data_IF_681545297556
#
_entry.id   IF_681545297556
#
_cell.length_a   1.000
_cell.length_b   1.000
_cell.length_c   1.000
_cell.angle_alpha   90.00
_cell.angle_beta   90.00
_cell.angle_gamma   90.00
#
_symmetry.space_group_name_H-M   'P 1'
#
loop_
_entity.id
_entity.type
_entity.pdbx_description
1 polymer ?
#
# COMPACT_ATOMS: atom_id res chain seq x y z
N UNK A 1 24.78 -21.20 5.11
CA UNK A 1 23.38 -22.39 5.04
C UNK A 1 22.59 -22.02 6.64
N UNK A 2 21.65 -21.06 6.75
CA UNK A 2 20.82 -21.03 8.21
C UNK A 2 19.63 -21.78 7.73
N UNK A 3 19.61 -22.33 8.85
CA UNK A 3 18.39 -23.46 8.85
C UNK A 3 16.73 -23.12 9.02
N UNK A 4 15.99 -24.01 8.31
CA UNK A 4 14.65 -23.57 8.40
C UNK A 4 14.22 -24.03 9.68
N UNK A 5 13.73 -22.81 9.89
CA UNK A 5 13.10 -22.92 11.55
C UNK A 5 11.51 -23.20 10.91
N UNK A 6 11.42 -24.77 11.15
CA UNK A 6 10.40 -24.88 11.24
C UNK A 6 9.15 -24.78 11.91
N UNK A 7 8.09 -23.74 10.81
CA UNK A 7 7.05 -23.80 11.17
C UNK A 7 5.69 -23.54 10.32
N UNK A 8 5.55 -25.41 10.44
CA UNK A 8 4.16 -26.10 9.44
C UNK A 8 3.62 -27.09 10.46
N UNK A 9 4.03 -27.32 11.41
CA UNK A 9 2.86 -28.71 12.29
C UNK A 9 1.73 -28.02 12.54
N UNK A 10 1.54 -26.87 13.05
CA UNK A 10 0.39 -26.52 13.81
C UNK A 10 -0.72 -26.02 12.09
N UNK A 11 -0.56 -25.07 11.62
CA UNK A 11 -1.48 -24.96 11.07
C UNK A 11 -2.46 -26.02 10.31
N UNK A 12 -1.64 -26.78 9.79
CA UNK A 12 -2.63 -28.28 9.15
C UNK A 12 -3.65 -28.96 10.31
N UNK A 13 -3.07 -29.11 11.06
CA UNK A 13 -4.57 -29.96 12.30
C UNK A 13 -5.52 -28.71 12.20
N UNK A 14 -5.34 -27.53 12.69
CA UNK A 14 -5.86 -26.39 13.28
C UNK A 14 -6.65 -26.16 12.06
N UNK A 15 -5.93 -26.33 10.65
CA UNK A 15 -6.76 -25.97 9.25
C UNK A 15 -7.94 -27.06 9.23
N UNK A 16 -7.97 -28.23 8.89
CA UNK A 16 -8.41 -29.06 9.19
C UNK A 16 -9.84 -29.09 10.33
N UNK A 17 -9.22 -29.07 11.38
CA UNK A 17 -10.23 -28.72 12.20
C UNK A 17 -11.03 -27.50 12.21
N UNK A 18 -10.68 -26.42 11.77
CA UNK A 18 -11.60 -25.51 11.52
C UNK A 18 -12.40 -25.61 10.21
N UNK A 19 -12.14 -26.21 9.35
CA UNK A 19 -12.87 -26.55 8.01
C UNK A 19 -14.06 -27.39 8.58
N UNK A 20 -13.36 -28.66 9.27
CA UNK A 20 -14.47 -29.88 10.31
C UNK A 20 -15.63 -29.33 10.79
N UNK A 21 -15.11 -28.00 12.00
CA UNK A 21 -16.02 -27.20 12.22
C UNK A 21 -16.93 -26.76 11.39
N UNK A 22 -16.58 -25.87 10.29
CA UNK A 22 -17.53 -24.98 9.55
C UNK A 22 -18.44 -26.20 8.77
N UNK A 23 -18.17 -27.22 8.58
CA UNK A 23 -18.87 -28.29 7.68
C UNK A 23 -20.10 -29.04 8.64
N UNK A 24 -19.68 -29.31 9.94
CA UNK A 24 -20.67 -29.57 10.47
C UNK A 24 -21.93 -28.51 11.63
N UNK A 25 -21.27 -27.37 11.72
CA UNK A 25 -21.75 -26.00 12.36
C UNK A 25 -22.91 -25.16 11.90
N UNK A 26 -22.28 -24.98 10.06
CA UNK A 26 -22.59 -24.11 9.46
C UNK A 26 -22.92 -24.92 8.07
N UNK A 27 -22.62 -26.12 7.82
CA UNK A 27 -23.09 -26.64 6.41
C UNK A 27 -22.24 -26.31 5.67
N UNK A 28 -21.18 -25.88 5.68
CA UNK A 28 -19.90 -25.75 5.03
C UNK A 28 -19.51 -24.21 5.03
N UNK A 29 -20.78 -22.88 5.11
CA UNK A 29 -20.85 -21.72 4.99
C UNK A 29 -20.05 -21.15 5.44
N UNK A 30 -19.09 -20.77 5.20
CA UNK A 30 -18.01 -19.46 5.94
C UNK A 30 -18.34 -18.27 6.37
N UNK A 31 -19.31 -17.64 5.59
CA UNK A 31 -19.54 -16.61 6.16
C UNK A 31 -21.23 -16.76 7.50
N UNK A 32 -21.25 -17.92 7.69
CA UNK A 32 -22.75 -18.01 8.52
C UNK A 32 -21.78 -18.31 9.59
N UNK A 33 -20.45 -19.43 9.69
CA UNK A 33 -19.39 -19.63 10.51
C UNK A 33 -18.98 -18.20 10.87
N UNK A 34 -18.51 -17.15 10.14
CA UNK A 34 -17.90 -16.27 10.54
C UNK A 34 -18.72 -15.07 11.51
N UNK A 35 -20.11 -15.15 10.89
CA UNK A 35 -21.15 -14.49 11.87
C UNK A 35 -21.41 -15.17 13.35
N UNK A 36 -21.52 -16.59 13.37
CA UNK A 36 -21.94 -17.16 14.41
C UNK A 36 -20.35 -17.28 15.61
N UNK A 37 -19.47 -16.89 15.37
CA UNK A 37 -18.23 -17.02 15.76
C UNK A 37 -17.83 -15.08 15.91
N UNK A 38 -18.30 -14.30 15.43
CA UNK A 38 -17.96 -12.85 15.75
C UNK A 38 -16.49 -12.81 14.62
N UNK A 39 -15.81 -13.19 14.03
CA UNK A 39 -15.11 -13.19 13.12
C UNK A 39 -15.28 -12.83 12.02
N UNK A 40 -14.40 -11.94 11.21
CA UNK A 40 -14.57 -11.60 9.99
C UNK A 40 -14.40 -12.79 8.40
N UNK A 41 -15.30 -12.67 7.82
CA UNK A 41 -15.56 -13.79 6.78
C UNK A 41 -14.52 -13.96 6.17
N UNK A 42 -13.78 -12.83 5.55
CA UNK A 42 -12.37 -12.81 5.05
C UNK A 42 -10.52 -13.49 5.50
N UNK A 43 -10.93 -13.17 6.70
CA UNK A 43 -10.35 -13.85 8.10
C UNK A 43 -10.17 -15.37 8.54
N UNK A 44 -11.67 -15.63 8.17
CA UNK A 44 -11.90 -17.34 8.30
C UNK A 44 -11.44 -17.81 6.83
N UNK A 45 -11.82 -17.33 5.94
CA UNK A 45 -11.10 -17.53 4.82
C UNK A 45 -10.05 -18.13 4.37
N UNK A 46 -8.96 -16.90 4.93
CA UNK A 46 -8.01 -16.99 5.03
C UNK A 46 -7.17 -18.22 5.85
N UNK A 47 -7.71 -18.64 6.81
CA UNK A 47 -7.22 -19.77 8.09
C UNK A 47 -7.83 -20.97 6.77
N UNK A 48 -9.22 -21.11 6.58
CA UNK A 48 -9.57 -22.30 5.35
C UNK A 48 -8.79 -22.67 4.12
N UNK A 49 -7.85 -21.67 3.49
CA UNK A 49 -6.93 -21.95 2.81
C UNK A 49 -5.43 -21.56 3.13
N UNK A 50 -5.20 -21.96 4.41
CA UNK A 50 -3.53 -22.08 5.18
C UNK A 50 -2.68 -20.61 4.46
N UNK A 51 -3.76 -19.01 4.45
CA UNK A 51 -3.02 -17.97 3.85
C UNK A 51 -2.37 -16.88 5.31
N UNK A 52 -3.29 -17.24 6.07
CA UNK A 52 -2.21 -16.78 7.17
C UNK A 52 -2.76 -17.50 8.46
N UNK A 53 -2.01 -17.66 9.91
CA UNK A 53 -1.76 -18.08 10.91
C UNK A 53 -3.63 -17.30 11.82
N UNK A 54 -3.81 -18.20 12.74
CA UNK A 54 -4.91 -17.77 13.32
C UNK A 54 -4.43 -17.31 14.64
N UNK A 55 -4.48 -16.19 15.33
CA UNK A 55 -4.40 -15.76 16.60
C UNK A 55 -4.70 -16.22 17.73
N UNK A 56 -3.93 -16.14 19.01
CA UNK A 56 -4.54 -16.70 20.01
C UNK A 56 -6.33 -16.14 20.18
N UNK A 57 -6.60 -14.99 20.59
CA UNK A 57 -7.58 -14.20 20.69
C UNK A 57 -8.92 -14.85 19.62
N UNK A 58 -8.56 -15.28 18.10
CA UNK A 58 -8.91 -15.23 17.18
C UNK A 58 -9.71 -17.41 17.85
N UNK A 59 -8.55 -17.81 18.15
CA UNK A 59 -8.98 -19.17 18.93
C UNK A 59 -9.67 -19.32 19.58
N UNK A 60 -8.98 -18.60 20.92
CA UNK A 60 -10.06 -18.70 22.09
C UNK A 60 -11.54 -18.20 21.81
N UNK A 61 -11.70 -17.20 20.83
CA UNK A 61 -13.09 -17.32 20.15
C UNK A 61 -13.72 -18.61 19.65
N UNK A 62 -13.25 -19.04 18.62
CA UNK A 62 -13.67 -20.16 18.02
C UNK A 62 -13.92 -21.27 19.48
N UNK A 63 -12.89 -21.54 20.21
CA UNK A 63 -13.72 -22.28 21.19
C UNK A 63 -14.41 -22.47 21.97
N UNK A 64 -14.37 -20.94 22.46
CA UNK A 64 -15.76 -20.51 22.85
C UNK A 64 -17.32 -20.69 22.37
N UNK A 65 -17.17 -20.19 20.70
CA UNK A 65 -18.81 -20.39 19.96
C UNK A 65 -18.58 -21.93 19.73
N UNK A 66 -17.86 -23.37 20.01
CA UNK A 66 -17.94 -24.43 19.48
C UNK A 66 -18.10 -25.25 20.76
N UNK A 67 -17.82 -24.68 21.63
CA UNK A 67 -17.58 -25.68 22.65
C UNK A 67 -16.31 -26.12 22.85
N UNK A 68 -15.04 -26.53 21.97
CA UNK A 68 -14.26 -27.09 21.81
C UNK A 68 -13.35 -26.72 22.76
N UNK A 69 -12.46 -27.35 23.80
CA UNK A 69 -11.43 -26.94 24.38
C UNK A 69 -10.21 -26.63 23.34
N UNK A 70 -9.78 -25.23 23.24
CA UNK A 70 -8.77 -24.79 22.83
C UNK A 70 -7.08 -25.47 22.70
N UNK A 71 -6.96 -26.71 23.38
CA UNK A 71 -5.83 -27.69 23.46
C UNK A 71 -6.57 -28.57 22.58
N UNK A 72 -8.21 -29.16 22.70
CA UNK A 72 -8.11 -29.90 21.42
C UNK A 72 -8.37 -29.29 19.90
N UNK A 73 -9.02 -28.46 19.99
CA UNK A 73 -8.97 -27.37 18.88
C UNK A 73 -7.68 -27.66 17.91
N UNK A 74 -6.85 -26.83 18.73
CA UNK A 74 -5.30 -26.57 18.06
C UNK A 74 -4.62 -28.48 17.58
N UNK A 75 -5.03 -29.21 18.33
CA UNK A 75 -4.86 -30.95 18.03
C UNK A 75 -5.28 -31.09 17.07
N UNK A 76 -6.43 -30.86 16.16
CA UNK A 76 -7.70 -31.60 15.98
C UNK A 76 -8.38 -32.52 16.46
N UNK A 77 -8.72 -32.79 17.33
CA UNK A 77 -8.87 -33.63 18.22
C UNK A 77 -10.48 -33.38 18.31
N UNK A 78 -11.31 -34.14 18.02
CA UNK A 78 -12.72 -34.20 17.85
C UNK A 78 -13.70 -35.33 19.11
N UNK A 79 -12.82 -36.12 19.12
CA UNK A 79 -13.53 -37.08 20.40
C UNK A 79 -14.19 -36.74 21.45
N UNK A 80 -15.93 -37.11 20.70
CA UNK A 80 -16.79 -37.23 22.24
C UNK A 80 -17.46 -35.62 22.27
N UNK A 81 -16.72 -34.43 21.25
CA UNK A 81 -17.63 -33.42 20.60
C UNK A 81 -18.41 -33.04 19.27
N UNK A 82 -19.86 -33.18 20.22
CA UNK A 82 -21.03 -32.32 19.86
C UNK A 82 -21.21 -30.69 19.34
N UNK A 83 -21.60 -30.53 18.11
CA UNK A 83 -21.34 -28.85 18.04
C UNK A 83 -22.67 -28.72 19.13
N UNK A 84 -22.72 -27.73 19.65
CA UNK A 84 -23.71 -26.80 20.63
C UNK A 84 -25.26 -26.88 19.54
N UNK A 85 -25.86 -27.54 19.81
CA UNK A 85 -27.37 -27.30 19.27
C UNK A 85 -27.97 -25.99 19.23
N UNK A 86 -27.66 -25.02 20.20
CA UNK A 86 -27.67 -23.28 19.93
C UNK A 86 -26.85 -22.72 20.46
N UNK A 87 -25.86 -21.93 20.14
CA UNK A 87 -25.73 -20.68 21.00
C UNK A 87 -26.54 -20.67 22.51
N UNK A 88 -26.64 -21.00 23.52
CA UNK A 88 -27.22 -20.66 24.86
C UNK A 88 -26.14 -19.03 24.70
N UNK A 89 -26.85 -18.26 23.70
CA UNK A 89 -26.22 -17.23 24.10
C UNK A 89 -27.92 -16.55 25.37
N UNK A 90 -26.63 -16.61 26.61
CA UNK A 90 -27.55 -15.68 27.44
C UNK A 90 -27.22 -14.70 27.10
N UNK A 91 -28.37 -13.56 26.76
CA UNK A 91 -28.08 -12.69 26.59
C UNK A 91 -27.78 -11.51 27.41
N UNK A 92 -26.41 -11.89 28.27
CA UNK A 92 -25.38 -11.24 28.80
C UNK A 92 -25.56 -9.99 28.00
N UNK A 93 -26.22 -8.91 28.27
CA UNK A 93 -25.71 -7.46 27.67
C UNK A 93 -24.41 -7.12 28.71
N UNK A 94 -23.52 -7.81 28.06
CA UNK A 94 -21.79 -7.04 28.47
C UNK A 94 -21.67 -6.07 27.80
N UNK A 95 -21.73 -4.94 28.13
CA UNK A 95 -21.27 -3.24 27.84
C UNK A 95 -19.91 -3.88 27.37
N UNK A 96 -19.22 -4.64 26.53
CA UNK A 96 -17.90 -5.21 26.03
C UNK A 96 -17.86 -4.36 24.69
N UNK A 97 -18.02 -2.86 24.60
CA UNK A 97 -17.53 -2.18 23.55
C UNK A 97 -18.32 -2.59 22.48
N UNK A 98 -19.88 -1.53 22.52
CA UNK A 98 -20.03 -1.29 21.02
C UNK A 98 -19.70 -1.37 19.75
N UNK A 99 -19.37 -2.14 18.84
CA UNK A 99 -18.55 -2.45 17.74
C UNK A 99 -19.03 -0.45 17.19
N UNK A 100 -18.26 0.24 16.91
CA UNK A 100 -19.02 1.51 16.45
C UNK A 100 -19.71 0.83 15.11
N UNK A 101 -20.99 1.14 14.99
CA UNK A 101 -21.79 1.03 14.03
C UNK A 101 -21.11 1.62 12.90
N UNK A 102 -20.84 0.60 11.41
CA UNK A 102 -20.28 0.54 10.16
C UNK A 102 -20.94 1.88 9.67
N UNK A 103 -19.93 2.77 9.59
CA UNK A 103 -20.61 4.18 8.73
C UNK A 103 -21.33 3.60 7.33
N UNK A 104 -22.89 4.25 7.13
CA UNK A 104 -23.46 4.04 5.77
C UNK A 104 -22.65 4.10 4.50
N UNK A 105 -22.68 2.79 3.57
CA UNK A 105 -21.82 3.25 2.43
C UNK A 105 -22.43 4.91 1.81
N UNK A 106 -21.37 5.70 2.14
CA UNK A 106 -21.41 6.99 1.17
C UNK A 106 -22.05 6.39 -0.68
N UNK A 107 -23.08 6.86 -0.66
CA UNK A 107 -23.53 6.61 -2.48
C UNK A 107 -23.20 7.40 -2.87
N UNK A 108 -21.98 7.47 -3.90
CA UNK A 108 -20.81 8.40 -4.56
C UNK A 108 -21.56 8.15 -6.28
N UNK A 109 -22.12 9.24 -6.48
CA UNK A 109 -22.03 9.69 -8.09
C UNK A 109 -21.12 9.64 -8.97
N UNK A 110 -20.49 8.17 -9.74
CA UNK A 110 -19.50 7.99 -10.23
C UNK A 110 -19.62 8.59 -11.40
N UNK A 111 -20.94 9.10 -12.34
CA UNK A 111 -21.19 10.12 -13.38
C UNK A 111 -20.32 11.57 -13.19
N UNK A 112 -20.87 12.27 -11.72
CA UNK A 112 -20.44 13.59 -11.26
C UNK A 112 -18.94 13.43 -11.39
N UNK A 113 -18.61 12.27 -10.53
CA UNK A 113 -17.00 12.04 -10.64
C UNK A 113 -15.97 11.81 -11.58
N UNK A 114 -16.56 11.00 -12.95
CA UNK A 114 -16.20 11.25 -14.10
C UNK A 114 -16.25 12.65 -14.52
N UNK A 115 -17.08 13.51 -14.59
CA UNK A 115 -16.79 14.48 -15.24
C UNK A 115 -15.98 15.26 -14.39
N UNK A 116 -16.05 16.09 -13.78
CA UNK A 116 -14.80 16.17 -12.62
C UNK A 116 -13.28 15.57 -13.20
N UNK A 117 -13.30 14.55 -12.85
CA UNK A 117 -12.18 13.77 -13.39
C UNK A 117 -11.40 14.49 -14.78
N UNK A 118 -12.26 14.65 -15.93
CA UNK A 118 -11.93 15.17 -17.47
C UNK A 118 -11.64 16.27 -17.32
N UNK A 119 -13.14 17.40 -16.53
CA UNK A 119 -12.34 19.14 -15.76
C UNK A 119 -11.08 19.04 -15.89
N UNK A 120 -10.85 18.44 -14.74
CA UNK A 120 -8.98 18.13 -14.01
C UNK A 120 -8.19 17.92 -15.24
N UNK A 121 -8.37 16.93 -16.24
CA UNK A 121 -7.31 16.50 -17.26
C UNK A 121 -7.59 17.63 -18.44
N UNK A 122 -8.32 19.01 -17.61
CA UNK A 122 -8.14 20.08 -19.20
C UNK A 122 -7.41 20.96 -18.29
N UNK A 123 -7.16 21.00 -17.13
CA UNK A 123 -6.85 22.41 -16.37
C UNK A 123 -5.17 22.42 -16.95
N UNK A 124 -5.19 23.97 -16.92
CA UNK A 124 -3.67 24.32 -17.46
C UNK A 124 -2.16 24.08 -16.49
N UNK A 125 -2.43 24.03 -15.44
CA UNK A 125 -1.34 23.21 -14.80
C UNK A 125 -1.80 21.44 -14.21
N UNK A 126 -1.79 20.93 -15.06
CA UNK A 126 -1.76 19.35 -14.16
C UNK A 126 -1.95 18.75 -13.10
N UNK A 127 -2.91 18.41 -12.42
CA UNK A 127 -2.31 17.96 -11.21
C UNK A 127 -2.46 16.56 -11.31
N UNK A 128 -2.28 15.86 -9.70
CA UNK A 128 -1.42 14.51 -9.46
C UNK A 128 -2.85 13.54 -9.70
N UNK A 129 -3.40 12.56 -9.65
CA UNK A 129 -4.34 11.85 -9.43
C UNK A 129 -4.80 11.66 -7.75
N UNK A 130 -3.80 11.94 -6.85
CA UNK A 130 -3.71 11.59 -5.52
C UNK A 130 -4.33 13.01 -4.83
N UNK A 131 -4.07 14.55 -5.38
CA UNK A 131 -4.71 15.45 -5.19
C UNK A 131 -6.20 15.62 -6.04
N UNK A 132 -6.06 15.01 -7.37
CA UNK A 132 -7.30 14.79 -7.43
C UNK A 132 -8.45 14.31 -6.98
N UNK A 133 -8.06 12.93 -6.40
CA UNK A 133 -9.05 11.88 -5.28
C UNK A 133 -9.12 12.98 -4.09
N UNK A 134 -8.23 13.45 -3.11
CA UNK A 134 -8.31 14.79 -2.42
C UNK A 134 -9.60 15.47 -2.72
N UNK A 135 -9.31 16.52 -3.64
CA UNK A 135 -10.71 17.14 -4.08
C UNK A 135 -11.85 16.68 -4.21
N UNK A 136 -11.95 15.04 -5.00
CA UNK A 136 -13.12 14.59 -4.70
C UNK A 136 -13.89 13.92 -3.71
N UNK A 137 -13.03 13.84 -2.48
CA UNK A 137 -13.17 13.36 -1.34
C UNK A 137 -13.53 11.89 -1.55
N UNK A 138 -12.18 11.18 -2.75
CA UNK A 138 -12.94 10.20 -3.02
C UNK A 138 -11.05 9.37 -2.81
N UNK A 139 -11.06 7.82 -2.01
CA UNK A 139 -10.03 7.11 -1.96
C UNK A 139 -9.42 6.63 -3.52
N UNK A 140 -8.31 7.22 -3.68
CA UNK A 140 -7.70 6.92 -4.69
C UNK A 140 -8.16 5.23 -5.55
N UNK A 141 -7.80 4.15 -4.54
CA UNK A 141 -7.99 2.48 -5.03
C UNK A 141 -9.66 2.75 -5.78
N UNK A 142 -10.69 3.57 -5.45
CA UNK A 142 -12.37 3.29 -5.84
C UNK A 142 -12.36 4.04 -7.60
N UNK A 143 -11.40 5.01 -7.46
CA UNK A 143 -11.09 6.31 -8.92
C UNK A 143 -10.70 4.99 -9.72
N UNK A 144 -9.81 4.39 -9.29
CA UNK A 144 -8.92 3.14 -10.78
C UNK A 144 -10.36 1.88 -10.66
N UNK A 145 -11.54 1.29 -9.68
CA UNK A 145 -11.85 0.74 -9.82
C UNK A 145 -13.45 1.22 -10.57
N UNK A 146 -13.78 2.23 -10.62
CA UNK A 146 -15.12 2.53 -11.18
C UNK A 146 -14.88 3.87 -12.60
N UNK A 147 -13.79 4.75 -12.17
CA UNK A 147 -13.71 5.58 -13.29
C UNK A 147 -11.70 5.61 -13.67
N UNK A 148 -11.57 4.16 -14.11
CA UNK A 148 -9.76 3.57 -14.66
C UNK A 148 -9.41 4.24 -15.98
N UNK A 149 -10.50 4.91 -16.55
CA UNK A 149 -10.25 5.60 -18.03
C UNK A 149 -9.98 6.58 -18.22
N UNK A 150 -10.98 7.77 -17.12
CA UNK A 150 -10.54 8.94 -16.75
C UNK A 150 -9.32 9.27 -15.67
N UNK A 151 -9.32 8.35 -14.91
CA UNK A 151 -7.91 8.09 -13.97
C UNK A 151 -6.66 8.44 -14.60
N UNK A 152 -6.74 7.06 -15.83
CA UNK A 152 -5.43 6.90 -16.55
C UNK A 152 -4.98 8.43 -17.36
N UNK A 153 -6.20 9.00 -18.02
CA UNK A 153 -5.81 10.47 -18.60
C UNK A 153 -5.14 11.68 -17.80
N UNK A 154 -5.76 12.22 -16.37
CA UNK A 154 -5.16 12.67 -15.40
C UNK A 154 -3.83 12.63 -14.89
N UNK A 155 -3.43 10.90 -14.81
CA UNK A 155 -2.14 10.41 -14.49
C UNK A 155 -1.22 10.59 -15.08
N UNK A 156 -1.77 10.29 -16.77
CA UNK A 156 -0.64 10.30 -17.98
C UNK A 156 -0.08 11.74 -18.25
N UNK A 157 -1.22 12.57 -18.32
CA UNK A 157 -0.99 14.07 -18.61
C UNK A 157 -0.21 14.93 -17.25
N UNK A 158 0.05 14.40 -15.70
CA UNK A 158 0.71 14.55 -14.70
C UNK A 158 2.54 13.93 -14.70
N UNK A 159 2.07 12.92 -15.92
CA UNK A 159 3.48 12.08 -16.10
C UNK A 159 4.26 12.82 -16.63
N UNK A 160 3.56 13.18 -18.09
CA UNK A 160 4.47 14.07 -19.04
C UNK A 160 4.89 15.35 -18.60
N UNK A 161 3.88 15.87 -18.06
CA UNK A 161 4.24 17.59 -17.00
C UNK A 161 5.62 17.53 -16.82
N UNK A 162 5.60 16.54 -15.41
CA UNK A 162 6.71 15.86 -14.52
C UNK A 162 8.15 15.50 -15.46
N UNK A 163 7.83 14.81 -16.16
CA UNK A 163 8.91 14.85 -17.13
C UNK A 163 9.48 15.86 -17.89
N UNK A 164 8.37 16.90 -18.37
CA UNK A 164 9.39 18.15 -18.87
C UNK A 164 9.62 18.66 -18.05
N UNK A 165 9.06 19.06 -16.87
CA UNK A 165 9.66 19.66 -15.89
C UNK A 165 11.07 19.43 -15.02
N UNK A 166 11.07 18.06 -15.06
CA UNK A 166 12.29 17.55 -14.59
C UNK A 166 13.79 17.51 -15.84
N UNK A 167 13.25 17.32 -17.17
CA UNK A 167 14.09 17.66 -18.08
C UNK A 167 14.19 19.19 -18.10
N UNK A 168 13.73 20.03 -18.31
CA UNK A 168 13.83 21.10 -17.75
C UNK A 168 14.71 21.75 -16.67
N UNK A 169 14.70 21.74 -15.57
CA UNK A 169 15.08 21.56 -14.86
C UNK A 169 16.77 21.15 -14.70
N UNK A 170 16.87 19.84 -14.91
CA UNK A 170 17.89 19.30 -15.49
C UNK A 170 19.00 20.01 -16.46
N UNK A 171 18.35 20.89 -17.48
CA UNK A 171 19.14 21.52 -18.23
C UNK A 171 19.42 23.00 -18.13
N UNK A 172 18.52 23.44 -16.89
CA UNK A 172 18.87 24.75 -16.45
C UNK A 172 20.02 24.59 -14.87
N UNK A 173 20.02 23.14 -14.87
CA UNK A 173 20.96 23.13 -13.65
C UNK A 173 22.32 23.26 -14.08
N UNK A 174 22.09 22.21 -15.09
CA UNK A 174 23.36 21.85 -16.46
C UNK A 174 24.17 23.64 -16.71
N UNK A 175 23.40 24.01 -17.87
CA UNK A 175 23.69 25.80 -17.88
C UNK A 175 24.58 26.13 -16.68
N UNK A 176 23.91 26.11 -15.59
CA UNK A 176 24.26 26.83 -13.93
C UNK A 176 25.77 26.59 -13.86
N UNK A 177 25.72 25.43 -13.87
CA UNK A 177 27.32 24.57 -13.80
C UNK A 177 27.98 24.63 -15.15
N UNK A 178 27.56 24.91 -15.82
CA UNK A 178 28.21 25.16 -17.11
C UNK A 178 28.99 26.27 -17.00
N UNK A 179 28.55 27.64 -16.54
CA UNK A 179 28.63 28.84 -16.73
C UNK A 179 29.53 29.03 -15.52
N UNK A 180 29.30 28.30 -14.15
CA UNK A 180 30.37 28.55 -13.27
C UNK A 180 31.61 27.74 -13.63
N UNK A 181 32.14 26.59 -14.09
CA UNK A 181 32.68 26.14 -14.12
C UNK A 181 33.52 27.20 -15.48
N UNK A 182 33.18 27.74 -16.42
CA UNK A 182 33.61 28.71 -17.47
C UNK A 182 34.38 30.08 -16.54
N UNK A 183 33.14 30.27 -15.51
CA UNK A 183 34.11 31.53 -14.86
C UNK A 183 35.16 31.00 -13.80
N UNK A 184 35.30 30.43 -13.64
CA UNK A 184 36.19 29.31 -12.81
C UNK A 184 37.47 29.13 -13.63
N UNK A 185 37.07 28.47 -14.85
CA UNK A 185 38.73 28.74 -15.81
C UNK A 185 39.04 30.08 -16.44
N UNK A 186 37.92 31.12 -16.22
CA UNK A 186 38.68 32.56 -16.91
C UNK A 186 39.56 32.99 -15.41
N UNK A 187 39.07 32.42 -14.26
CA UNK A 187 39.63 32.87 -12.66
C UNK A 187 41.08 32.10 -12.67
N UNK A 188 41.02 30.88 -13.84
CA UNK A 188 42.79 30.43 -13.32
C UNK A 188 42.63 29.39 -12.59
N UNK A 189 41.56 28.83 -11.62
CA UNK A 189 40.98 27.84 -10.54
C UNK A 189 40.60 26.71 -11.67
N UNK A 190 41.11 25.69 -10.54
CA UNK A 190 40.79 24.32 -10.46
C UNK A 190 39.15 24.18 -10.55
N UNK A 191 38.67 23.26 -11.86
CA UNK A 191 37.45 23.05 -11.57
C UNK A 191 37.39 21.67 -10.64
N UNK A 192 37.08 22.41 -9.24
CA UNK A 192 36.68 21.34 -8.61
C UNK A 192 35.30 21.41 -7.68
N UNK A 193 34.51 20.05 -7.38
CA UNK A 193 33.64 20.64 -6.66
C UNK A 193 33.19 21.38 -4.95
N UNK A 194 34.34 21.55 -4.54
CA UNK A 194 34.61 22.59 -3.80
C UNK A 194 34.87 24.04 -4.11
N UNK A 195 35.17 24.51 -5.19
CA UNK A 195 35.13 25.99 -5.87
C UNK A 195 33.79 26.26 -6.67
N UNK A 196 33.16 24.51 -6.91
CA UNK A 196 32.00 24.61 -7.51
C UNK A 196 30.63 24.89 -6.33
N UNK A 197 31.23 24.70 -5.14
CA UNK A 197 30.05 24.66 -4.02
C UNK A 197 29.89 25.73 -3.13
N UNK A 198 30.88 26.86 -3.73
CA UNK A 198 31.27 28.51 -3.57
C UNK A 198 30.19 29.40 -4.57
N UNK A 199 30.22 28.69 -5.62
CA UNK A 199 29.60 29.69 -6.51
C UNK A 199 27.67 28.91 -7.02
N UNK A 200 27.77 27.98 -6.27
CA UNK A 200 26.42 27.23 -6.72
C UNK A 200 25.86 26.56 -5.19
N UNK A 201 24.71 26.84 -4.67
CA UNK A 201 24.01 26.40 -3.51
C UNK A 201 23.77 24.47 -3.63
N UNK A 202 24.15 24.17 -2.02
CA UNK A 202 24.19 22.50 -2.00
C UNK A 202 23.21 21.41 -2.47
N UNK A 203 21.74 22.69 -2.81
CA UNK A 203 20.71 21.73 -3.11
C UNK A 203 20.38 21.84 -4.45
N UNK A 204 20.77 22.61 -5.51
CA UNK A 204 20.78 22.88 -6.37
C UNK A 204 21.87 21.65 -7.61
N UNK A 205 23.33 21.62 -6.21
CA UNK A 205 24.04 20.53 -6.87
C UNK A 205 23.43 18.88 -6.38
N UNK A 206 23.01 18.91 -5.41
CA UNK A 206 22.22 17.48 -5.22
C UNK A 206 21.46 17.14 -6.21
N UNK A 207 20.31 18.01 -6.71
CA UNK A 207 19.49 17.72 -7.25
C UNK A 207 20.36 17.74 -8.65
N UNK A 208 21.67 17.77 -9.20
CA UNK A 208 22.02 17.10 -10.16
C UNK A 208 22.39 15.68 -10.45
N UNK A 209 21.77 15.00 -10.30
CA UNK A 209 21.69 13.40 -10.61
C UNK A 209 22.81 12.91 -11.80
N UNK A 210 24.07 12.65 -11.67
CA UNK A 210 25.60 12.22 -12.20
C UNK A 210 26.41 14.16 -12.41
N UNK A 211 26.58 14.73 -11.04
CA UNK A 211 27.10 16.20 -11.35
C UNK A 211 28.93 15.36 -11.62
N UNK A 212 29.32 14.58 -11.21
CA UNK A 212 30.70 14.00 -11.43
C UNK A 212 30.80 13.76 -12.93
N UNK A 213 29.79 13.25 -13.62
CA UNK A 213 30.00 12.96 -14.76
C UNK A 213 30.10 13.84 -15.54
N UNK A 214 28.79 15.12 -15.64
CA UNK A 214 29.28 16.35 -16.01
C UNK A 214 29.88 17.23 -15.89
N UNK A 215 30.87 17.36 -14.82
CA UNK A 215 32.36 17.56 -14.77
C UNK A 215 33.38 17.00 -15.42
N UNK A 216 33.33 16.06 -15.86
CA UNK A 216 33.97 14.87 -16.49
C UNK A 216 34.08 15.95 -17.92
N UNK A 217 32.51 15.40 -18.31
CA UNK A 217 32.44 16.20 -19.85
C UNK A 217 32.25 17.37 -20.18
N UNK A 218 32.36 18.26 -19.00
CA UNK A 218 32.76 19.80 -19.49
C UNK A 218 34.33 20.17 -19.49
N UNK A 219 34.72 19.64 -18.52
CA UNK A 219 36.38 19.76 -18.85
C UNK A 219 37.23 18.76 -19.92
N UNK A 220 37.14 17.75 -20.46
CA UNK A 220 37.24 17.21 -21.44
C UNK A 220 36.61 17.86 -22.80
N UNK A 221 35.50 18.93 -22.66
CA UNK A 221 34.77 19.53 -23.86
C UNK A 221 35.71 21.20 -23.70
N UNK A 222 36.34 21.32 -22.97
CA UNK A 222 37.07 22.47 -22.84
C UNK A 222 38.94 22.35 -22.65
N UNK A 223 39.40 21.03 -22.72
CA UNK A 223 40.46 20.77 -23.25
C UNK A 223 40.73 20.33 -24.39
N UNK A 224 39.49 19.91 -25.20
CA UNK A 224 38.97 20.16 -26.62
C UNK A 224 39.34 20.77 -27.64
N UNK A 225 38.84 22.22 -27.07
CA UNK A 225 39.43 23.30 -27.77
C UNK A 225 40.53 24.57 -27.46
N UNK A 226 41.18 23.81 -26.72
CA UNK A 226 42.52 24.56 -26.65
C UNK A 226 43.41 23.66 -27.54
#
# INVERSE_FOLDING_TARGET
MQSLMSRPALLAPFQAAITHIITTMAGGKISAFAKRVGIAKSTVHCWVHGKTACTLEAALQVSAATGLPLARLAMGDFEGWAPPLRPSQLDLDLELGTRQPKVAPKFQDWVAVRKKLLEFAQLPEPISLTEAAQRLGVHRSHIYSQANREARIVSARWKTHMKAQVEENRKRIRQRIEMACLELSREGRALNLRELQTKIPKEELDMASHLFEMLREIRESLVGRS
#
